data_IF_670849528050
#
_entry.id   IF_670849528050
#
_cell.length_a   1.000
_cell.length_b   1.000
_cell.length_c   1.000
_cell.angle_alpha   90.00
_cell.angle_beta   90.00
_cell.angle_gamma   90.00
#
_symmetry.space_group_name_H-M   'P 1'
#
loop_
_entity.id
_entity.type
_entity.pdbx_description
1 polymer ?
#
# COMPACT_ATOMS: atom_id res chain seq x y z
N UNK A 1 0.87 -7.26 -26.15
CA UNK A 1 0.80 -5.86 -25.58
C UNK A 1 0.56 -5.69 -24.06
N UNK A 2 1.80 -5.67 -22.65
CA UNK A 2 1.40 -5.43 -22.16
C UNK A 2 0.39 -4.16 -21.18
N UNK A 3 -0.68 -4.53 -20.66
CA UNK A 3 -0.94 -2.91 -19.91
C UNK A 3 -0.21 -2.46 -19.05
N UNK A 4 0.80 -1.47 -19.21
CA UNK A 4 1.69 -0.97 -18.17
C UNK A 4 0.32 -0.95 -17.39
N UNK A 5 0.03 -1.24 -15.80
CA UNK A 5 -1.15 -0.82 -14.92
C UNK A 5 -0.98 0.58 -14.67
N UNK A 6 -1.07 1.77 -15.39
CA UNK A 6 -1.20 3.13 -14.87
C UNK A 6 -2.23 3.70 -14.17
N UNK A 7 -1.86 3.95 -13.29
CA UNK A 7 -2.95 4.66 -12.41
C UNK A 7 -3.77 5.80 -12.74
N UNK A 8 -4.42 6.20 -13.33
CA UNK A 8 -5.54 7.36 -13.33
C UNK A 8 -6.47 7.63 -12.65
N UNK A 9 -6.45 9.29 -12.40
CA UNK A 9 -7.85 9.83 -12.04
C UNK A 9 -9.21 8.73 -12.40
N UNK A 10 -9.70 8.00 -11.36
CA UNK A 10 -11.18 8.00 -11.08
C UNK A 10 -11.08 6.25 -11.38
N UNK A 11 -9.92 5.53 -11.72
CA UNK A 11 -9.38 4.23 -11.23
C UNK A 11 -9.98 3.57 -9.98
N UNK A 12 -11.06 2.54 -10.16
CA UNK A 12 -11.39 1.70 -8.98
C UNK A 12 -11.17 0.15 -9.04
N UNK A 13 -10.93 -0.31 -8.31
CA UNK A 13 -10.78 -1.96 -8.36
C UNK A 13 -9.26 -2.34 -9.20
N UNK A 14 -8.58 -0.94 -8.73
CA UNK A 14 -6.91 -1.40 -8.91
C UNK A 14 -6.23 -1.74 -7.76
N UNK A 15 -5.81 -2.94 -7.71
CA UNK A 15 -5.42 -3.39 -6.32
C UNK A 15 -3.37 -2.62 -6.56
N UNK A 16 -3.20 -2.22 -5.38
CA UNK A 16 -1.86 -1.50 -4.71
C UNK A 16 -1.64 -2.19 -3.81
N UNK A 17 -0.08 -2.88 -4.11
CA UNK A 17 0.53 -4.14 -2.98
C UNK A 17 1.72 -3.34 -2.58
N UNK A 18 1.83 -3.11 -1.18
CA UNK A 18 2.81 -2.74 -0.46
C UNK A 18 3.44 -4.10 0.20
N UNK A 19 4.84 -4.12 -0.14
CA UNK A 19 6.12 -4.79 0.25
C UNK A 19 6.58 -4.15 1.74
N UNK A 20 6.04 -4.91 2.81
CA UNK A 20 6.68 -4.47 4.49
C UNK A 20 8.24 -5.36 4.21
N UNK A 21 8.83 -4.71 4.69
CA UNK A 21 10.09 -5.48 4.95
C UNK A 21 10.76 -4.75 6.15
N UNK A 22 11.93 -5.33 7.21
CA UNK A 22 12.57 -4.99 8.62
C UNK A 22 13.94 -4.99 7.71
N UNK A 23 15.13 -4.30 8.31
CA UNK A 23 16.19 -4.40 7.77
C UNK A 23 17.08 -4.94 8.45
N UNK A 24 17.64 -6.14 8.29
CA UNK A 24 18.21 -6.96 9.50
C UNK A 24 20.01 -6.57 8.26
N UNK A 25 20.76 -5.79 9.21
CA UNK A 25 21.74 -5.16 8.46
C UNK A 25 21.47 -4.46 6.85
N UNK A 26 22.31 -5.05 6.26
CA UNK A 26 21.84 -4.52 4.98
C UNK A 26 21.05 -5.36 4.17
N UNK A 27 20.14 -6.28 5.03
CA UNK A 27 19.53 -7.19 3.97
C UNK A 27 18.09 -6.85 4.15
N UNK A 28 17.07 -6.55 3.22
CA UNK A 28 15.60 -6.74 3.19
C UNK A 28 14.97 -7.52 3.67
N UNK A 29 14.11 -8.37 4.95
CA UNK A 29 13.58 -9.68 5.21
C UNK A 29 11.92 -8.95 4.99
N UNK A 30 11.38 -9.90 4.68
CA UNK A 30 9.66 -9.31 4.55
C UNK A 30 9.28 -9.48 6.03
N UNK A 31 8.31 -9.16 6.44
CA UNK A 31 8.23 -8.85 7.57
C UNK A 31 6.93 -9.70 7.70
N UNK A 32 6.68 -10.40 9.03
CA UNK A 32 5.53 -11.39 9.23
C UNK A 32 4.20 -10.86 9.97
N UNK A 33 3.41 -10.87 9.04
CA UNK A 33 2.20 -10.16 8.87
C UNK A 33 0.88 -11.20 9.72
N UNK A 34 1.86 -12.12 10.52
CA UNK A 34 0.76 -13.27 10.66
C UNK A 34 -0.11 -12.62 11.77
N UNK A 35 0.53 -12.24 12.69
CA UNK A 35 -0.32 -11.49 13.78
C UNK A 35 -0.82 -9.34 14.15
N UNK A 36 -0.57 -9.44 13.13
CA UNK A 36 -1.43 -8.29 12.52
C UNK A 36 -2.66 -7.96 13.03
N UNK A 37 -3.38 -7.24 13.64
CA UNK A 37 -4.52 -6.95 14.37
C UNK A 37 -5.28 -5.68 13.62
N UNK A 38 -4.51 -4.39 13.16
CA UNK A 38 -5.26 -3.50 12.11
C UNK A 38 -3.97 -2.97 10.98
N UNK A 39 -4.69 -2.80 10.05
CA UNK A 39 -3.99 -2.26 8.62
C UNK A 39 -4.46 -0.82 8.44
N UNK A 40 -3.83 0.16 8.79
CA UNK A 40 -4.51 1.20 7.91
C UNK A 40 -3.20 2.37 6.78
N UNK A 41 -3.83 2.54 5.80
CA UNK A 41 -2.84 2.66 4.63
C UNK A 41 -3.18 4.50 4.56
N UNK A 42 -2.23 5.19 4.89
CA UNK A 42 -2.20 6.86 4.50
C UNK A 42 -1.71 7.16 3.31
N UNK A 43 -2.75 7.56 2.28
CA UNK A 43 -2.21 8.18 1.08
C UNK A 43 -1.98 9.72 1.45
N UNK A 44 -1.21 9.94 0.75
CA UNK A 44 -1.10 11.67 0.92
C UNK A 44 -1.12 12.48 -1.00
N UNK A 45 -2.03 13.28 -0.62
CA UNK A 45 -2.44 13.73 -2.21
C UNK A 45 -1.46 14.70 -2.43
N UNK A 46 -1.20 14.95 -3.79
CA UNK A 46 -0.34 15.60 -4.54
C UNK A 46 -0.35 17.39 -3.90
N UNK A 47 -1.70 17.90 -3.32
CA UNK A 47 -1.73 19.10 -2.56
C UNK A 47 -1.63 19.11 -1.19
N UNK A 48 -1.15 17.87 -0.66
CA UNK A 48 -0.85 17.80 0.84
C UNK A 48 -2.31 17.27 1.61
N UNK A 49 -3.40 16.76 1.32
CA UNK A 49 -4.14 16.38 1.90
C UNK A 49 -3.85 14.87 2.09
N UNK A 50 -4.40 14.05 3.06
CA UNK A 50 -4.37 13.14 3.32
C UNK A 50 -5.55 12.21 3.52
N UNK A 51 -5.09 10.87 3.15
CA UNK A 51 -6.75 10.10 3.24
C UNK A 51 -6.26 8.52 3.96
N UNK A 52 -7.19 8.03 5.16
CA UNK A 52 -6.55 6.91 5.69
C UNK A 52 -7.48 5.83 5.35
N UNK A 53 -7.35 4.56 4.38
CA UNK A 53 -7.73 3.80 3.96
C UNK A 53 -7.32 2.36 4.91
N UNK A 54 -8.40 1.32 4.82
CA UNK A 54 -7.89 0.11 5.20
C UNK A 54 -7.28 -0.77 4.23
N UNK A 55 -6.13 -1.41 5.19
CA UNK A 55 -5.15 -1.98 4.19
C UNK A 55 -5.88 -3.87 4.54
N UNK A 56 -5.00 -4.52 4.23
CA UNK A 56 -5.67 -6.23 3.88
C UNK A 56 -4.35 -6.81 3.86
N UNK A 57 -4.27 -8.42 4.72
CA UNK A 57 -3.02 -9.14 3.84
C UNK A 57 -3.39 -9.62 2.76
N UNK A 58 -2.07 -9.41 1.66
CA UNK A 58 -2.44 -9.92 0.75
C UNK A 58 -1.11 -11.35 0.45
N UNK A 59 -1.90 -12.83 0.19
CA UNK A 59 -1.78 -14.08 -0.01
C UNK A 59 -1.09 -14.26 -1.20
N UNK A 60 -1.09 -13.68 -2.29
CA UNK A 60 0.12 -13.67 -3.40
C UNK A 60 -1.00 -15.39 -4.45
N UNK A 61 -1.89 -15.51 -3.69
CA UNK A 61 -2.23 -17.13 -4.48
C UNK A 61 -2.31 -17.91 -3.60
N UNK A 62 -2.56 -19.22 -3.69
CA UNK A 62 -2.65 -20.76 -2.59
C UNK A 62 -1.55 -20.83 -2.35
N UNK A 63 -0.53 -20.64 -1.98
CA UNK A 63 0.76 -20.98 -1.39
C UNK A 63 1.23 -19.58 -0.62
N UNK A 64 0.52 -18.59 -0.91
CA UNK A 64 1.36 -16.92 -0.15
C UNK A 64 0.76 -17.14 1.42
N UNK A 65 1.63 -16.32 2.06
CA UNK A 65 1.43 -16.64 3.10
C UNK A 65 1.89 -15.17 4.02
N UNK A 66 1.15 -14.67 5.38
CA UNK A 66 1.22 -13.55 6.17
C UNK A 66 2.66 -13.14 5.78
N UNK A 67 3.62 -13.97 5.76
CA UNK A 67 4.79 -13.66 6.36
C UNK A 67 5.53 -13.25 4.85
N UNK A 68 4.91 -13.64 3.79
CA UNK A 68 4.96 -12.78 2.72
C UNK A 68 5.60 -11.69 2.59
N UNK A 69 4.80 -10.70 3.93
CA UNK A 69 4.79 -9.46 3.91
C UNK A 69 4.58 -8.31 3.63
N UNK A 70 3.50 -8.56 2.65
CA UNK A 70 2.38 -7.65 1.40
C UNK A 70 1.15 -7.26 1.83
N UNK A 71 0.98 -6.30 2.27
CA UNK A 71 -0.34 -5.46 2.43
C UNK A 71 -1.09 -4.94 1.14
N UNK A 72 -2.31 -5.09 0.60
CA UNK A 72 -3.06 -4.80 -0.20
C UNK A 72 -3.95 -3.72 0.18
N UNK A 73 -4.21 -2.29 -0.92
CA UNK A 73 -5.49 -1.82 -0.85
C UNK A 73 -5.86 -2.20 -2.81
N UNK A 74 -7.23 -2.42 -2.75
CA UNK A 74 -8.16 -2.31 -3.93
C UNK A 74 -8.51 -0.61 -3.86
N UNK A 75 -8.52 0.04 -4.85
CA UNK A 75 -8.84 1.48 -5.19
C UNK A 75 -10.20 1.53 -5.28
N UNK A 76 -10.93 2.54 -3.98
CA UNK A 76 -12.62 2.62 -4.60
C UNK A 76 -12.38 3.96 -5.59
N UNK A 77 -13.89 3.68 -6.18
CA UNK A 77 -13.85 5.04 -6.90
C UNK A 77 -13.87 6.76 -5.81
N UNK A 78 -13.40 7.13 -6.35
CA UNK A 78 -13.40 8.16 -5.58
C UNK A 78 -12.11 8.82 -4.88
N UNK A 79 -11.80 7.82 -4.57
CA UNK A 79 -10.27 8.20 -3.75
C UNK A 79 -8.93 8.23 -4.33
N UNK A 80 -8.56 7.99 -6.16
CA UNK A 80 -7.58 8.34 -6.46
C UNK A 80 -8.78 9.91 -7.19
N UNK A 81 -8.50 10.63 -6.77
CA UNK A 81 -9.51 11.79 -7.55
C UNK A 81 -8.12 13.33 -8.15
N UNK A 82 -7.13 12.77 -7.61
CA UNK A 82 -6.01 14.04 -8.16
C UNK A 82 -5.12 13.47 -9.23
N UNK A 83 -4.84 13.96 -9.89
CA UNK A 83 -3.36 13.53 -10.80
C UNK A 83 -2.39 14.21 -10.36
N UNK A 84 -0.94 13.57 -9.99
CA UNK A 84 0.24 13.71 -9.84
C UNK A 84 1.09 12.42 -8.86
N UNK A 85 1.97 13.31 -8.00
CA UNK A 85 2.78 12.29 -7.39
C UNK A 85 2.28 12.05 -5.87
N UNK A 86 1.59 11.23 -5.45
CA UNK A 86 0.95 10.84 -4.12
C UNK A 86 2.29 9.99 -3.44
N UNK A 87 2.27 10.39 -2.00
CA UNK A 87 2.57 8.97 -1.39
C UNK A 87 1.74 8.38 -0.54
N UNK A 88 2.71 7.31 0.25
CA UNK A 88 1.68 6.53 0.79
C UNK A 88 2.73 6.04 2.53
N UNK A 89 2.12 5.79 3.32
CA UNK A 89 2.53 4.65 4.12
C UNK A 89 1.47 4.36 4.76
N UNK A 90 2.56 2.80 5.42
CA UNK A 90 1.51 1.68 6.00
C UNK A 90 2.07 1.90 7.80
N UNK A 91 0.69 2.12 7.94
CA UNK A 91 0.84 1.85 9.66
C UNK A 91 0.16 -0.06 10.15
N UNK A 92 0.93 -0.52 10.82
CA UNK A 92 0.24 -1.91 10.83
C UNK A 92 0.61 -1.75 12.64
N UNK A 93 -0.43 -2.85 13.37
CA UNK A 93 -0.90 -2.65 14.50
C UNK A 93 -0.84 -4.41 15.22
N UNK A 94 -0.03 -4.26 15.61
CA UNK A 94 0.23 -5.63 16.46
C UNK A 94 0.09 -5.76 17.77
N UNK A 95 -0.53 -7.01 18.51
CA UNK A 95 -0.95 -7.05 20.01
C UNK A 95 0.33 -6.24 21.04
N UNK A 96 1.69 -6.12 19.75
CA UNK A 96 2.72 -5.70 20.82
C UNK A 96 3.35 -4.53 20.58
N UNK A 97 2.41 -3.90 19.94
CA UNK A 97 3.02 -2.59 19.55
C UNK A 97 2.48 -1.84 18.25
N UNK A 98 2.93 -0.73 17.63
CA UNK A 98 2.53 -0.34 16.44
C UNK A 98 4.07 -0.36 15.36
N UNK A 99 3.37 -0.72 14.26
CA UNK A 99 4.74 -0.23 13.05
C UNK A 99 4.06 0.68 11.82
N UNK A 100 5.42 1.82 11.55
CA UNK A 100 5.00 2.60 10.34
C UNK A 100 6.16 2.46 9.54
N UNK A 101 5.76 2.11 8.14
CA UNK A 101 6.75 2.49 7.26
C UNK A 101 7.25 3.62 7.04
N UNK A 102 8.15 3.77 6.36
CA UNK A 102 8.64 4.97 5.75
C UNK A 102 7.52 5.66 4.85
N UNK A 103 7.36 6.95 4.61
CA UNK A 103 6.18 7.86 3.50
C UNK A 103 7.08 8.08 2.38
N UNK A 104 7.99 7.54 2.31
CA UNK A 104 9.19 7.19 0.70
C UNK A 104 8.76 6.33 -0.47
N UNK A 105 7.42 5.55 -0.47
CA UNK A 105 6.63 5.05 -1.35
C UNK A 105 6.16 6.31 -2.46
N UNK A 106 6.53 6.32 -3.62
CA UNK A 106 5.32 7.37 -4.35
C UNK A 106 5.06 6.57 -5.62
N UNK A 107 3.77 6.84 -5.42
CA UNK A 107 2.42 6.79 -6.64
C UNK A 107 2.38 8.01 -7.70
N UNK A 108 2.28 7.58 -9.14
CA UNK A 108 2.02 8.64 -9.85
C UNK A 108 0.60 8.27 -10.66
N UNK A 109 -0.13 9.02 -10.57
CA UNK A 109 -1.87 9.28 -10.94
C UNK A 109 -1.38 9.80 -11.95
N UNK A 110 -2.09 9.41 -13.53
CA UNK A 110 -1.92 10.25 -14.75
C UNK A 110 -3.59 10.81 -14.40
N UNK A 111 -3.84 11.83 -15.28
CA UNK A 111 -5.09 12.60 -15.77
C UNK A 111 -5.49 11.43 -16.64
N UNK A 112 -6.92 11.07 -16.74
CA UNK A 112 -7.85 10.17 -17.77
C UNK A 112 -8.22 11.17 -18.77
N UNK A 113 -7.84 10.51 -19.76
CA UNK A 113 -7.61 11.80 -21.35
C UNK A 113 -9.12 11.00 -21.99
#
# INVERSE_FOLDING_TARGET
MACVDQLFTGDSGTSLKFKMAECAGNVQIAMDLTDVVDIVIRFIKPNGLTMDVPGTVYLGGPNGTPSDGIVEYITQAGDIDTAGDWKSQVKLTFPTGVFNSSINESLVVAENL
#
